data_IF_381190389505
#
_entry.id   IF_381190389505
#
_cell.length_a   1.000
_cell.length_b   1.000
_cell.length_c   1.000
_cell.angle_alpha   90.00
_cell.angle_beta   90.00
_cell.angle_gamma   90.00
#
_symmetry.space_group_name_H-M   'P 1'
#
loop_
_entity.id
_entity.type
_entity.pdbx_description
1 polymer ?
#
# COMPACT_ATOMS: atom_id res chain seq x y z
N UNK A 1 2.06 -38.12 -20.66
CA UNK A 1 2.45 -38.76 -19.58
C UNK A 1 3.86 -38.70 -18.58
N UNK A 2 3.90 -37.72 -18.14
CA UNK A 2 5.11 -37.13 -17.24
C UNK A 2 5.13 -37.13 -16.05
N UNK A 3 5.43 -37.82 -15.10
CA UNK A 3 5.16 -37.89 -13.80
C UNK A 3 6.48 -37.08 -13.41
N UNK A 4 6.03 -36.16 -12.28
CA UNK A 4 7.24 -35.22 -11.63
C UNK A 4 7.42 -35.44 -10.16
N UNK A 5 9.08 -35.86 -9.93
CA UNK A 5 8.64 -36.13 -8.21
C UNK A 5 9.58 -34.85 -7.80
N UNK A 6 8.80 -33.88 -6.56
CA UNK A 6 9.75 -32.83 -6.12
C UNK A 6 10.12 -33.41 -4.34
N UNK A 7 11.43 -33.07 -4.16
CA UNK A 7 12.53 -33.66 -2.85
C UNK A 7 12.43 -32.56 -2.34
N UNK A 8 11.71 -31.35 -2.17
CA UNK A 8 11.80 -30.60 -0.31
C UNK A 8 12.49 -29.34 -0.86
N UNK A 9 13.56 -28.96 -1.94
CA UNK A 9 14.51 -28.05 -1.49
C UNK A 9 14.66 -27.16 -2.93
N UNK A 10 14.10 -26.02 -2.91
CA UNK A 10 13.83 -24.98 -3.81
C UNK A 10 12.21 -24.59 -4.32
N UNK A 11 12.23 -23.67 -5.56
CA UNK A 11 10.74 -22.93 -6.10
C UNK A 11 10.31 -24.14 -7.01
N UNK A 12 9.04 -24.32 -6.97
CA UNK A 12 8.28 -25.63 -7.97
C UNK A 12 8.89 -25.13 -8.76
N UNK A 13 9.76 -26.41 -10.14
CA UNK A 13 9.52 -26.33 -11.69
C UNK A 13 8.36 -25.93 -11.91
N UNK A 14 7.04 -25.21 -12.50
CA UNK A 14 6.03 -25.48 -13.12
C UNK A 14 6.44 -25.48 -14.77
N UNK A 15 6.00 -26.06 -15.40
CA UNK A 15 6.74 -26.11 -17.09
C UNK A 15 5.35 -24.82 -17.73
N UNK A 16 5.51 -23.52 -17.92
CA UNK A 16 4.94 -22.59 -18.34
C UNK A 16 3.92 -21.63 -17.92
N UNK A 17 4.09 -21.06 -17.01
CA UNK A 17 3.58 -19.94 -16.32
C UNK A 17 4.66 -18.48 -15.86
N UNK A 18 4.27 -17.26 -16.24
CA UNK A 18 4.93 -16.38 -16.73
C UNK A 18 4.15 -15.08 -16.16
N UNK A 19 5.34 -14.29 -16.05
CA UNK A 19 5.11 -12.77 -15.66
C UNK A 19 6.56 -12.10 -16.34
N UNK A 20 7.27 -10.88 -16.48
CA UNK A 20 6.58 -10.35 -17.46
C UNK A 20 7.51 -9.73 -18.81
N UNK A 21 7.14 -9.47 -20.16
CA UNK A 21 7.16 -8.42 -20.66
C UNK A 21 6.15 -7.44 -20.61
N UNK A 22 6.06 -6.15 -20.72
CA UNK A 22 4.65 -4.90 -21.10
C UNK A 22 4.11 -5.27 -22.30
N UNK A 23 2.95 -5.20 -22.39
CA UNK A 23 1.79 -5.37 -23.62
C UNK A 23 1.33 -3.50 -23.82
N UNK A 24 1.52 -3.32 -25.27
CA UNK A 24 0.50 -2.43 -25.55
C UNK A 24 -0.67 -2.58 -26.25
N UNK A 25 -2.23 -1.09 -25.92
CA UNK A 25 -3.13 -1.63 -26.47
C UNK A 25 -3.60 -0.67 -26.86
N UNK A 26 -4.56 -0.70 -27.85
CA UNK A 26 -5.21 0.82 -28.14
C UNK A 26 -7.13 0.73 -27.90
N UNK A 27 -7.43 1.88 -27.70
CA UNK A 27 -8.74 2.29 -27.29
C UNK A 27 -9.66 2.57 -28.53
N UNK A 28 -10.65 2.07 -29.25
CA UNK A 28 -10.99 2.37 -30.50
C UNK A 28 -12.32 3.16 -29.93
N UNK A 29 -13.44 4.04 -31.15
CA UNK A 29 -14.73 4.22 -30.87
C UNK A 29 -15.12 2.94 -31.31
N UNK A 30 -16.51 3.19 -30.62
CA UNK A 30 -18.02 2.66 -30.28
C UNK A 30 -18.66 3.34 -31.56
N UNK A 31 -18.90 2.57 -33.10
CA UNK A 31 -19.63 3.11 -33.88
C UNK A 31 -21.27 2.52 -33.79
N UNK A 32 -21.84 3.62 -33.44
CA UNK A 32 -23.47 3.66 -33.04
C UNK A 32 -23.81 3.11 -34.31
N UNK A 33 -24.78 1.67 -34.12
CA UNK A 33 -25.87 1.32 -34.90
C UNK A 33 -27.11 1.03 -33.57
N UNK A 34 -27.87 2.11 -34.04
CA UNK A 34 -29.57 1.90 -32.97
C UNK A 34 -30.38 0.32 -33.35
N UNK A 35 -30.42 0.13 -32.18
CA UNK A 35 -31.10 -1.26 -31.66
C UNK A 35 -30.73 -1.96 -30.69
N UNK A 36 -31.83 -0.96 -30.03
CA UNK A 36 -32.10 -1.71 -28.43
C UNK A 36 -31.13 -3.33 -27.93
N UNK A 37 -30.30 -2.29 -26.83
CA UNK A 37 -30.05 -3.47 -25.85
C UNK A 37 -29.34 -2.34 -24.64
N UNK A 38 -30.04 -2.55 -24.08
CA UNK A 38 -29.68 -1.78 -22.27
C UNK A 38 -28.29 -2.43 -21.79
N UNK A 39 -27.20 -2.35 -21.86
CA UNK A 39 -25.83 -2.08 -20.98
C UNK A 39 -25.15 -1.24 -21.47
N UNK A 40 -24.28 -0.61 -19.88
CA UNK A 40 -23.39 0.11 -20.15
C UNK A 40 -22.78 0.03 -21.23
N UNK A 41 -22.24 1.13 -21.89
CA UNK A 41 -21.16 1.22 -22.81
C UNK A 41 -19.94 0.79 -22.74
N UNK A 42 -19.68 -0.81 -23.48
CA UNK A 42 -18.24 -1.87 -22.98
C UNK A 42 -17.72 -1.35 -24.02
N UNK A 43 -16.91 -0.53 -23.25
CA UNK A 43 -15.06 -0.07 -24.57
C UNK A 43 -14.65 -1.38 -24.47
N UNK A 44 -14.60 -1.01 -26.48
CA UNK A 44 -13.98 -1.77 -27.13
C UNK A 44 -11.85 -1.59 -26.96
N UNK A 45 -11.85 -2.78 -26.54
CA UNK A 45 -10.44 -2.42 -25.83
C UNK A 45 -10.02 -3.61 -27.12
N UNK A 46 -8.47 -2.92 -27.40
CA UNK A 46 -7.93 -4.20 -28.61
C UNK A 46 -6.26 -4.08 -28.15
N UNK A 47 -5.57 -5.62 -28.16
CA UNK A 47 -4.51 -5.59 -28.22
C UNK A 47 -3.89 -5.69 -29.09
N UNK A 48 -2.45 -4.25 -29.52
CA UNK A 48 -2.31 -4.27 -30.33
C UNK A 48 -0.45 -5.03 -30.87
N UNK A 49 0.05 -5.35 -29.59
CA UNK A 49 1.20 -6.53 -29.21
C UNK A 49 0.52 -8.07 -29.04
N UNK A 50 1.75 -8.11 -29.14
CA UNK A 50 1.65 -9.70 -28.70
C UNK A 50 1.67 -10.25 -26.73
N UNK A 51 1.04 -10.95 -26.48
CA UNK A 51 1.36 -11.39 -24.85
C UNK A 51 2.44 -12.46 -24.48
N UNK A 52 3.55 -11.83 -24.16
CA UNK A 52 4.87 -12.90 -24.22
C UNK A 52 4.25 -14.22 -23.66
N UNK A 53 4.88 -15.27 -24.19
CA UNK A 53 4.48 -16.61 -23.95
C UNK A 53 3.26 -17.04 -23.94
N UNK A 54 2.14 -15.95 -24.66
CA UNK A 54 0.86 -16.23 -25.53
C UNK A 54 0.64 -16.08 -26.76
N UNK A 55 0.88 -16.71 -27.79
CA UNK A 55 0.56 -17.15 -28.77
C UNK A 55 -0.62 -16.43 -29.55
N UNK A 56 -0.87 -15.06 -29.79
CA UNK A 56 -1.82 -14.14 -30.55
C UNK A 56 -2.70 -15.18 -31.72
N UNK A 57 -2.17 -15.58 -32.00
CA UNK A 57 -2.82 -16.32 -33.91
C UNK A 57 -3.52 -18.16 -32.60
N UNK A 58 -2.51 -18.62 -31.95
CA UNK A 58 -3.19 -19.68 -31.27
C UNK A 58 -4.72 -19.76 -30.33
N UNK A 59 -4.03 -18.78 -29.85
CA UNK A 59 -5.18 -18.44 -28.39
C UNK A 59 -6.14 -17.07 -28.35
N UNK A 60 -6.53 -16.94 -29.40
CA UNK A 60 -7.19 -16.21 -30.28
C UNK A 60 -8.79 -15.34 -28.95
N UNK A 61 -9.05 -16.33 -28.49
CA UNK A 61 -9.91 -16.34 -27.19
C UNK A 61 -9.91 -16.10 -26.04
N UNK A 62 -8.24 -16.53 -25.80
CA UNK A 62 -7.78 -16.14 -24.21
C UNK A 62 -7.48 -14.35 -24.59
N UNK A 63 -7.09 -14.17 -26.17
CA UNK A 63 -6.79 -12.38 -26.30
C UNK A 63 -7.95 -11.83 -25.87
N UNK A 64 -9.18 -12.43 -26.61
CA UNK A 64 -10.32 -11.54 -26.39
C UNK A 64 -10.85 -11.72 -24.99
N UNK A 65 -10.99 -12.38 -24.30
CA UNK A 65 -11.11 -12.52 -22.67
C UNK A 65 -10.19 -11.44 -22.06
N UNK A 66 -8.98 -11.34 -22.23
CA UNK A 66 -8.00 -10.63 -21.90
C UNK A 66 -8.54 -9.00 -21.88
N UNK A 67 -9.08 -8.39 -23.71
CA UNK A 67 -9.03 -7.56 -23.63
C UNK A 67 -10.67 -6.90 -22.69
N UNK A 68 -11.51 -8.31 -22.99
CA UNK A 68 -12.87 -7.20 -22.28
C UNK A 68 -12.67 -7.19 -20.73
N UNK A 69 -11.36 -8.13 -20.02
CA UNK A 69 -10.98 -7.64 -18.64
C UNK A 69 -9.89 -6.80 -18.44
N UNK A 70 -9.60 -6.16 -19.18
CA UNK A 70 -9.00 -4.99 -19.57
C UNK A 70 -9.92 -3.57 -19.38
N UNK A 71 -10.63 -3.64 -20.85
CA UNK A 71 -12.37 -2.82 -20.60
C UNK A 71 -12.61 -2.96 -19.11
N UNK A 72 -12.75 -4.23 -18.69
CA UNK A 72 -13.43 -4.07 -17.53
C UNK A 72 -13.00 -3.53 -15.97
N UNK A 73 -11.93 -3.09 -16.70
CA UNK A 73 -10.44 -2.98 -15.62
C UNK A 73 -9.90 -1.06 -14.84
N UNK A 74 -10.99 -0.89 -16.43
CA UNK A 74 -10.74 1.01 -16.78
C UNK A 74 -11.41 1.19 -16.17
N UNK A 75 -12.84 1.58 -15.82
CA UNK A 75 -13.66 1.67 -14.91
C UNK A 75 -13.28 1.86 -13.37
N UNK A 76 -12.57 1.09 -12.65
CA UNK A 76 -12.21 0.89 -11.52
C UNK A 76 -10.73 1.89 -11.26
N UNK A 77 -10.37 1.39 -12.37
CA UNK A 77 -8.54 2.20 -12.57
C UNK A 77 -8.72 3.97 -12.47
N UNK A 78 -10.13 4.52 -13.39
CA UNK A 78 -10.77 5.66 -13.27
C UNK A 78 -11.18 6.17 -11.67
N UNK A 79 -11.60 5.13 -11.40
CA UNK A 79 -11.97 5.80 -9.76
C UNK A 79 -11.02 5.70 -8.66
N UNK A 80 -9.90 4.55 -8.62
CA UNK A 80 -8.85 4.65 -7.76
C UNK A 80 -7.46 5.72 -8.24
N UNK A 81 -7.46 6.45 -9.33
CA UNK A 81 -6.51 6.64 -9.56
C UNK A 81 -6.72 8.73 -9.21
N UNK A 82 -5.83 9.28 -9.45
CA UNK A 82 -6.10 10.90 -9.21
C UNK A 82 -4.90 11.72 -9.33
N UNK A 83 -4.68 12.49 -9.79
CA UNK A 83 -3.65 13.61 -10.09
C UNK A 83 -2.86 14.11 -8.61
N UNK A 84 -1.36 13.55 -8.55
CA UNK A 84 -0.70 13.87 -7.82
C UNK A 84 -0.64 15.29 -6.40
N UNK A 85 -1.67 16.73 -7.29
CA UNK A 85 -1.51 17.39 -6.27
C UNK A 85 -2.90 17.89 -5.68
N UNK A 86 -3.66 16.90 -5.86
CA UNK A 86 -5.18 16.92 -5.65
C UNK A 86 -5.21 15.65 -4.37
N UNK A 87 -5.99 16.13 -3.79
CA UNK A 87 -6.39 15.16 -2.45
C UNK A 87 -6.95 14.11 -2.52
N UNK A 88 -6.82 13.37 -4.00
CA UNK A 88 -7.83 12.41 -4.16
C UNK A 88 -9.65 12.90 -4.61
N UNK A 89 -10.37 11.82 -4.82
CA UNK A 89 -11.71 12.00 -4.52
C UNK A 89 -12.71 13.17 -3.42
N UNK A 90 -13.10 14.42 -4.02
CA UNK A 90 -13.68 15.10 -3.57
C UNK A 90 -15.22 15.48 -3.62
N UNK A 91 -15.64 15.72 -2.51
CA UNK A 91 -15.41 15.36 -1.09
C UNK A 91 -15.17 13.74 -0.75
N UNK A 92 -14.03 13.94 0.28
CA UNK A 92 -13.72 12.15 0.60
C UNK A 92 -14.70 11.93 1.22
N UNK A 93 -14.49 10.60 0.67
CA UNK A 93 -15.96 9.44 1.38
C UNK A 93 -15.67 9.53 2.89
N UNK A 94 -14.74 9.73 3.34
CA UNK A 94 -15.03 9.56 5.13
C UNK A 94 -13.77 11.15 5.44
N UNK A 95 -14.48 11.54 6.00
CA UNK A 95 -13.80 13.08 6.59
C UNK A 95 -12.88 12.38 7.79
N UNK A 96 -12.08 13.30 8.92
CA UNK A 96 -11.69 13.11 9.65
C UNK A 96 -11.46 13.75 10.67
N UNK A 97 -11.74 14.29 12.12
CA UNK A 97 -11.02 15.33 12.83
C UNK A 97 -10.11 14.89 13.86
N UNK A 98 -8.99 15.43 14.22
CA UNK A 98 -8.28 15.21 15.24
C UNK A 98 -8.40 14.80 16.38
N UNK A 99 -7.57 14.52 17.45
CA UNK A 99 -8.35 14.17 18.56
C UNK A 99 -8.82 15.44 19.61
N UNK A 100 -9.73 15.55 20.43
CA UNK A 100 -9.64 16.56 21.10
C UNK A 100 -8.53 16.14 22.37
N UNK A 101 -8.05 17.30 22.54
CA UNK A 101 -6.68 17.95 23.75
C UNK A 101 -7.68 18.42 25.00
N UNK A 102 -7.22 17.79 26.37
CA UNK A 102 -7.84 18.25 27.53
C UNK A 102 -6.47 18.64 28.56
N UNK A 103 -6.60 19.66 28.93
CA UNK A 103 -5.55 19.52 30.22
C UNK A 103 -4.01 19.83 29.45
N UNK A 104 -4.10 20.47 28.21
CA UNK A 104 -2.83 20.55 27.21
C UNK A 104 -2.27 21.83 27.80
N UNK A 105 -0.79 21.83 28.22
CA UNK A 105 -0.61 22.96 28.85
C UNK A 105 -1.39 23.65 29.64
N UNK A 106 -2.46 23.08 30.70
CA UNK A 106 -3.46 23.13 31.83
C UNK A 106 -2.72 24.75 32.36
N UNK A 107 -3.47 26.20 32.84
CA UNK A 107 -2.60 26.78 33.08
C UNK A 107 -2.78 26.51 34.64
N UNK A 108 -2.21 26.44 35.53
CA UNK A 108 -1.84 26.27 37.01
C UNK A 108 -0.83 27.42 37.66
N UNK A 109 -1.27 28.06 38.86
CA UNK A 109 -0.76 28.95 39.69
C UNK A 109 0.59 28.46 39.61
N UNK A 110 1.14 27.51 40.49
CA UNK A 110 1.99 26.88 40.54
C UNK A 110 3.65 27.80 39.19
N UNK A 111 3.01 27.47 38.24
CA UNK A 111 3.47 28.08 36.72
C UNK A 111 4.06 29.00 36.63
N UNK A 112 2.92 29.88 37.63
CA UNK A 112 3.57 31.54 37.65
C UNK A 112 4.49 32.17 38.70
N UNK A 113 4.63 31.34 39.81
CA UNK A 113 5.40 31.64 40.47
C UNK A 113 6.38 30.83 40.65
N UNK A 114 6.79 29.47 40.46
CA UNK A 114 7.55 28.60 39.76
C UNK A 114 8.35 28.96 38.67
N UNK A 115 9.76 29.55 38.91
CA UNK A 115 10.69 29.73 37.78
C UNK A 115 11.57 28.94 37.58
N UNK A 116 12.76 28.58 36.20
CA UNK A 116 13.74 27.97 36.22
C UNK A 116 14.60 28.64 36.58
N UNK A 117 15.25 29.31 37.87
CA UNK A 117 15.91 29.47 38.06
C UNK A 117 17.18 28.41 38.71
N UNK A 118 18.67 28.94 38.49
CA UNK A 118 19.93 28.21 39.32
C UNK A 118 19.68 28.29 40.67
N UNK A 119 18.84 28.87 41.38
CA UNK A 119 18.76 28.63 43.01
C UNK A 119 17.54 29.52 43.38
N UNK A 120 16.89 29.31 44.70
CA UNK A 120 15.83 29.59 44.76
C UNK A 120 16.11 31.17 45.50
N UNK A 121 17.08 31.55 45.96
CA UNK A 121 17.69 32.87 46.57
C UNK A 121 17.30 34.13 44.92
N UNK A 122 17.52 33.92 44.51
CA UNK A 122 16.87 34.68 43.21
C UNK A 122 15.21 35.10 42.80
N UNK A 123 14.38 33.91 43.53
CA UNK A 123 12.89 33.81 43.42
C UNK A 123 12.03 34.21 44.33
N UNK A 124 12.54 33.35 45.66
CA UNK A 124 12.24 33.84 47.23
C UNK A 124 13.14 34.54 47.95
N UNK A 125 12.46 35.23 48.37
CA UNK A 125 13.25 36.41 49.76
C UNK A 125 13.53 35.59 50.88
N UNK A 126 13.01 34.61 51.18
CA UNK A 126 12.67 33.54 52.20
C UNK A 126 12.85 32.13 52.14
N UNK A 127 13.99 31.57 52.98
CA UNK A 127 13.86 29.89 53.18
C UNK A 127 12.43 28.80 53.11
N UNK A 128 11.23 29.86 54.25
CA UNK A 128 10.32 28.92 54.40
C UNK A 128 9.37 29.41 52.94
N UNK A 129 9.45 30.53 52.32
CA UNK A 129 8.40 30.72 51.12
C UNK A 129 9.44 29.26 49.81
N UNK A 130 10.14 29.71 50.12
CA UNK A 130 10.90 28.18 49.06
C UNK A 130 10.47 27.04 49.55
N UNK A 131 10.62 26.46 50.98
CA UNK A 131 10.02 25.56 51.58
C UNK A 131 8.77 24.85 51.08
N UNK A 132 7.71 26.11 51.26
CA UNK A 132 5.89 25.91 51.06
C UNK A 132 5.61 25.77 49.26
N UNK A 133 6.59 26.56 48.64
CA UNK A 133 6.45 26.27 47.24
C UNK A 133 7.24 25.03 46.91
N UNK A 134 7.64 24.21 47.36
CA UNK A 134 8.52 22.56 46.97
C UNK A 134 7.17 22.37 47.65
N UNK A 135 6.39 22.37 48.89
CA UNK A 135 5.82 21.55 48.94
C UNK A 135 4.28 21.39 48.29
N UNK A 136 3.93 22.57 47.68
CA UNK A 136 3.20 22.18 46.62
C UNK A 136 3.81 21.79 45.31
N UNK A 137 4.44 21.91 45.10
CA UNK A 137 5.61 21.15 43.61
C UNK A 137 5.19 19.55 44.17
N UNK A 138 5.64 19.17 45.22
CA UNK A 138 5.07 18.04 45.34
C UNK A 138 3.88 17.59 45.37
N UNK A 139 3.09 17.72 46.28
CA UNK A 139 1.43 17.90 45.56
C UNK A 139 0.98 17.84 44.35
N UNK A 140 1.46 19.00 43.72
CA UNK A 140 0.84 18.81 42.15
C UNK A 140 1.34 17.65 41.74
N UNK A 141 3.05 17.27 41.50
CA UNK A 141 3.30 16.02 41.44
C UNK A 141 2.90 14.43 41.56
N UNK A 142 2.26 14.57 43.20
CA UNK A 142 1.76 13.71 43.37
C UNK A 142 -0.06 13.26 43.20
N UNK A 143 -0.81 14.40 42.20
CA UNK A 143 -1.93 14.57 41.89
C UNK A 143 -2.38 13.08 40.89
N UNK A 144 -3.36 13.09 40.66
CA UNK A 144 -3.53 11.92 39.76
C UNK A 144 -3.61 12.06 38.68
N UNK A 145 -2.96 10.73 37.51
CA UNK A 145 -2.36 10.64 35.89
C UNK A 145 -4.07 10.24 35.21
N UNK A 146 -4.15 10.78 33.95
CA UNK A 146 -5.33 9.63 33.05
C UNK A 146 -4.25 8.01 33.37
N UNK A 147 -5.29 6.98 32.88
CA UNK A 147 -4.49 6.20 31.97
C UNK A 147 -3.18 6.52 31.34
N UNK A 148 -2.07 5.52 31.54
CA UNK A 148 -1.01 5.76 29.90
C UNK A 148 -1.51 6.10 28.46
N UNK A 149 -2.92 4.79 28.42
CA UNK A 149 -3.13 4.52 27.16
C UNK A 149 -4.04 6.12 26.57
N UNK A 150 -4.39 6.76 27.34
CA UNK A 150 -5.39 7.76 27.41
C UNK A 150 -4.43 9.30 27.52
N UNK A 151 -3.05 9.32 27.91
CA UNK A 151 -2.09 10.58 28.01
C UNK A 151 -1.43 10.86 26.72
N UNK A 152 -1.88 12.17 26.33
CA UNK A 152 -1.55 12.91 24.85
C UNK A 152 -0.09 13.07 24.55
N UNK A 153 0.67 12.86 26.24
CA UNK A 153 2.51 12.31 25.63
C UNK A 153 2.62 12.08 27.10
N UNK A 154 2.77 10.53 26.82
CA UNK A 154 2.76 9.34 28.16
C UNK A 154 4.46 9.49 28.87
N UNK A 155 5.43 10.05 27.91
CA UNK A 155 7.26 10.27 28.31
C UNK A 155 7.37 8.82 28.56
N UNK A 156 7.40 7.87 28.00
CA UNK A 156 7.95 6.32 28.29
C UNK A 156 9.37 6.02 28.62
N UNK A 157 10.17 7.20 28.56
CA UNK A 157 11.49 7.03 29.13
C UNK A 157 11.45 7.51 30.73
N UNK A 158 10.60 8.08 31.34
CA UNK A 158 10.58 8.63 32.21
C UNK A 158 9.96 7.96 33.07
N UNK A 159 10.47 7.54 34.77
CA UNK A 159 9.64 6.53 35.85
C UNK A 159 8.30 6.64 36.10
N UNK A 160 7.49 6.09 36.55
CA UNK A 160 6.20 5.99 36.63
C UNK A 160 5.84 7.18 37.70
N UNK A 161 6.90 6.54 38.83
CA UNK A 161 6.73 7.69 39.95
C UNK A 161 7.77 8.93 39.46
N UNK A 162 7.67 10.06 39.15
CA UNK A 162 8.12 11.44 39.19
C UNK A 162 8.96 11.93 40.26
N UNK A 163 8.74 11.32 41.29
CA UNK A 163 9.33 11.67 42.35
C UNK A 163 10.57 10.88 42.86
N UNK A 164 10.60 9.67 42.02
CA UNK A 164 12.10 9.42 42.36
C UNK A 164 13.05 9.96 41.18
N UNK A 165 12.71 11.02 40.05
CA UNK A 165 13.64 11.74 39.53
C UNK A 165 14.56 12.55 40.27
N UNK A 166 14.18 12.63 40.98
CA UNK A 166 15.18 13.93 42.11
C UNK A 166 15.68 13.38 43.70
N UNK A 167 16.71 13.58 44.03
CA UNK A 167 17.06 13.30 45.17
C UNK A 167 17.21 14.48 46.62
N UNK A 168 16.73 14.33 47.44
CA UNK A 168 16.57 15.34 48.16
C UNK A 168 17.33 16.50 48.49
N UNK A 169 18.19 16.92 47.47
CA UNK A 169 19.00 18.05 47.83
C UNK A 169 18.82 18.23 46.11
N UNK A 170 18.50 17.66 45.43
CA UNK A 170 18.17 18.11 43.97
C UNK A 170 16.72 18.99 44.15
N UNK A 171 15.99 18.95 44.86
CA UNK A 171 14.83 18.99 45.18
C UNK A 171 15.20 21.04 45.69
N UNK A 172 16.36 21.26 46.43
CA UNK A 172 16.36 22.61 46.90
C UNK A 172 16.74 23.75 45.31
N UNK A 173 16.88 22.84 43.88
CA UNK A 173 17.45 23.46 43.05
C UNK A 173 16.21 23.86 42.51
N UNK A 174 15.65 24.98 41.81
CA UNK A 174 14.34 25.72 41.52
C UNK A 174 14.56 24.84 40.09
N UNK A 175 14.76 25.09 39.41
CA UNK A 175 14.79 24.65 38.11
C UNK A 175 14.77 22.94 37.87
N UNK A 176 15.22 21.91 38.99
CA UNK A 176 14.90 20.73 38.87
C UNK A 176 13.45 20.70 39.09
N UNK A 177 13.02 21.53 40.13
CA UNK A 177 11.12 21.36 40.91
C UNK A 177 10.41 21.96 39.89
N UNK A 178 10.92 22.48 38.71
CA UNK A 178 10.21 23.26 37.52
C UNK A 178 10.29 21.72 36.82
N UNK A 179 11.12 21.24 36.61
CA UNK A 179 11.41 20.53 35.03
C UNK A 179 9.92 18.80 35.43
N UNK A 180 10.64 18.44 36.97
CA UNK A 180 9.49 17.32 36.98
C UNK A 180 8.05 17.90 37.22
N UNK A 181 7.16 18.76 37.79
CA UNK A 181 6.56 19.51 37.60
C UNK A 181 5.70 19.97 36.31
N UNK A 182 6.34 20.56 35.28
CA UNK A 182 6.67 20.27 34.09
C UNK A 182 6.28 18.96 33.40
N UNK A 183 6.93 17.83 33.87
CA UNK A 183 6.47 16.61 33.10
C UNK A 183 5.52 15.87 33.19
N UNK A 184 4.70 16.31 34.79
CA UNK A 184 3.39 15.83 35.28
C UNK A 184 2.72 16.98 34.72
N UNK A 185 3.08 18.41 34.15
CA UNK A 185 1.75 18.69 33.72
C UNK A 185 1.47 18.31 32.31
N UNK A 186 2.29 17.84 31.36
CA UNK A 186 2.36 16.95 30.36
C UNK A 186 1.45 15.43 30.35
N UNK A 187 2.23 14.62 31.66
CA UNK A 187 1.15 13.56 31.69
C UNK A 187 0.03 13.38 31.90
N UNK A 188 -0.59 14.79 32.56
CA UNK A 188 -1.76 14.90 33.15
C UNK A 188 -2.92 15.38 31.82
N UNK A 189 -2.14 16.13 30.54
CA UNK A 189 -2.80 16.02 29.37
C UNK A 189 -3.05 14.73 29.05
N UNK A 190 -4.62 14.92 28.19
CA UNK A 190 -5.38 13.40 27.80
C UNK A 190 -6.21 13.74 26.76
N UNK A 191 -6.44 12.46 25.84
CA UNK A 191 -7.03 12.67 24.52
C UNK A 191 -8.34 12.23 24.67
N UNK A 192 -9.39 12.46 23.96
CA UNK A 192 -10.60 11.54 23.35
C UNK A 192 -10.46 10.59 21.95
N UNK A 193 -10.33 9.72 22.16
CA UNK A 193 -10.29 8.49 20.87
C UNK A 193 -11.20 9.04 19.71
N UNK A 194 -10.96 9.57 18.55
CA UNK A 194 -11.89 9.98 17.64
C UNK A 194 -12.97 8.78 17.49
N UNK A 195 -14.45 10.08 17.68
CA UNK A 195 -15.34 8.93 17.71
C UNK A 195 -15.48 8.47 15.84
N UNK A 196 -16.19 7.15 15.36
CA UNK A 196 -16.59 6.91 14.51
C UNK A 196 -17.24 7.69 13.70
N UNK A 197 -18.08 8.98 13.98
CA UNK A 197 -19.13 9.68 13.32
C UNK A 197 -19.37 10.91 14.57
N UNK A 198 -19.87 11.67 13.82
CA UNK A 198 -21.91 12.36 14.58
C UNK A 198 -22.57 12.22 14.83
N UNK A 199 -22.77 10.69 13.82
CA UNK A 199 -24.52 10.08 13.51
C UNK A 199 -24.18 8.45 15.00
N UNK A 200 -23.16 8.42 15.37
CA UNK A 200 -23.05 7.53 15.93
C UNK A 200 -21.77 7.50 16.94
N UNK A 201 -21.59 6.97 18.25
CA UNK A 201 -20.48 6.75 18.84
C UNK A 201 -19.81 5.44 18.78
N UNK A 202 -18.37 5.15 19.09
CA UNK A 202 -17.92 3.83 18.78
C UNK A 202 -18.02 2.59 19.77
N UNK A 203 -18.80 2.97 20.68
CA UNK A 203 -19.77 1.62 21.74
C UNK A 203 -20.80 1.51 20.65
N UNK A 204 -21.25 2.40 20.13
CA UNK A 204 -23.02 1.88 19.14
C UNK A 204 -21.87 1.24 17.98
N UNK A 205 -21.11 1.51 17.23
CA UNK A 205 -20.14 0.96 15.93
C UNK A 205 -20.20 -0.51 16.60
N UNK A 206 -19.36 -0.87 17.82
CA UNK A 206 -18.69 -1.56 17.75
C UNK A 206 -20.10 -2.96 18.56
N UNK A 207 -21.19 -2.28 18.90
CA UNK A 207 -22.42 -3.00 19.17
C UNK A 207 -23.11 -3.62 17.53
N UNK A 208 -22.65 -2.80 16.34
CA UNK A 208 -23.54 -3.35 15.54
C UNK A 208 -24.52 -2.41 15.27
N UNK A 209 -25.00 -1.25 16.29
CA UNK A 209 -26.37 -0.47 15.89
C UNK A 209 -25.55 0.54 14.99
N UNK A 210 -26.22 1.41 13.86
CA UNK A 210 -25.99 1.63 13.50
C UNK A 210 -24.90 1.57 11.99
N UNK A 211 -25.14 0.16 11.42
CA UNK A 211 -24.15 -0.15 10.68
C UNK A 211 -23.90 0.80 9.33
N UNK A 212 -24.40 2.20 9.63
CA UNK A 212 -24.25 3.05 8.32
C UNK A 212 -22.76 3.49 8.17
N UNK A 213 -22.65 4.05 6.79
CA UNK A 213 -20.95 4.69 6.90
C UNK A 213 -20.98 5.74 7.87
N UNK A 214 -19.84 5.21 8.75
CA UNK A 214 -19.26 6.66 9.80
C UNK A 214 -19.50 8.00 9.13
N UNK A 215 -20.36 8.74 9.62
CA UNK A 215 -19.96 10.61 8.72
C UNK A 215 -19.48 10.84 10.42
N UNK A 216 -17.91 10.76 10.23
CA UNK A 216 -17.13 12.25 10.32
C UNK A 216 -17.41 13.43 9.94
N UNK A 217 -17.13 14.60 10.37
CA UNK A 217 -16.98 15.96 9.71
C UNK A 217 -15.42 16.46 9.66
N UNK A 218 -15.00 17.27 8.97
CA UNK A 218 -13.77 18.22 9.55
C UNK A 218 -13.68 19.48 9.40
N UNK A 219 -12.68 20.26 9.68
CA UNK A 219 -12.86 21.68 10.09
C UNK A 219 -12.31 22.17 8.50
N UNK A 220 -13.42 23.01 7.48
CA UNK A 220 -12.70 23.58 6.03
C UNK A 220 -11.47 24.36 6.06
N UNK A 221 -10.45 23.31 5.18
CA UNK A 221 -9.14 24.08 5.18
C UNK A 221 -9.55 25.06 4.17
N UNK A 222 -8.50 26.65 4.35
CA UNK A 222 -9.16 27.65 3.71
C UNK A 222 -9.04 27.49 2.10
N UNK A 223 -7.87 26.57 1.60
CA UNK A 223 -8.12 26.15 0.33
C UNK A 223 -7.69 24.10 -0.05
N UNK A 224 -8.20 23.45 -0.88
CA UNK A 224 -9.51 23.59 -1.60
C UNK A 224 -10.55 23.00 -0.70
N UNK A 225 -11.32 23.93 -0.18
CA UNK A 225 -12.35 23.59 0.83
C UNK A 225 -12.71 21.45 0.71
N UNK A 226 -12.92 20.94 1.65
CA UNK A 226 -13.35 19.94 1.56
C UNK A 226 -14.64 19.35 1.16
N UNK A 227 -15.48 20.48 0.95
CA UNK A 227 -16.71 20.13 0.24
C UNK A 227 -16.89 20.54 -1.53
N UNK A 228 -15.50 21.45 -1.96
CA UNK A 228 -15.57 21.56 -2.88
C UNK A 228 -15.25 20.40 -3.81
N UNK A 229 -16.36 20.48 -4.88
CA UNK A 229 -16.73 19.26 -6.08
C UNK A 229 -16.19 19.26 -7.25
N UNK A 230 -14.61 20.02 -7.18
CA UNK A 230 -13.71 20.29 -8.57
C UNK A 230 -12.47 19.02 -8.21
N UNK A 231 -13.57 17.95 -8.22
CA UNK A 231 -12.69 16.52 -8.92
C UNK A 231 -12.85 16.60 -9.78
N UNK A 232 -11.33 16.27 -10.53
CA UNK A 232 -11.09 16.09 -11.98
C UNK A 232 -10.94 14.84 -12.39
N UNK A 233 -12.12 14.17 -12.54
CA UNK A 233 -12.17 12.37 -13.13
C UNK A 233 -10.60 11.71 -13.54
N UNK A 234 -10.02 11.24 -13.60
CA UNK A 234 -9.33 10.38 -14.30
C UNK A 234 -9.94 9.40 -15.45
N UNK A 235 -9.96 9.87 -16.89
CA UNK A 235 -10.75 9.05 -17.88
C UNK A 235 -9.65 9.08 -18.93
N UNK A 236 -8.98 7.54 -18.18
CA UNK A 236 -8.22 6.41 -19.29
C UNK A 236 -8.64 7.03 -20.91
N UNK A 237 -9.76 6.40 -20.89
CA UNK A 237 -9.98 6.09 -22.14
C UNK A 237 -10.49 7.25 -23.11
N UNK A 238 -10.55 8.63 -22.52
CA UNK A 238 -10.29 9.53 -23.00
C UNK A 238 -9.34 10.50 -23.15
N UNK A 239 -8.59 10.23 -22.22
CA UNK A 239 -7.56 11.10 -22.16
C UNK A 239 -6.51 10.13 -22.66
N UNK A 240 -5.92 9.03 -23.09
CA UNK A 240 -4.74 8.34 -23.55
C UNK A 240 -5.52 7.23 -24.91
N UNK A 241 -6.49 7.68 -25.08
CA UNK A 241 -7.09 7.38 -26.64
C UNK A 241 -6.24 7.31 -27.90
N UNK A 242 -5.85 8.23 -28.75
CA UNK A 242 -4.96 8.10 -29.31
C UNK A 242 -4.01 7.42 -29.22
N UNK A 243 -2.94 7.36 -27.70
CA UNK A 243 -1.68 6.86 -27.31
C UNK A 243 -1.92 5.61 -27.22
N UNK A 244 -2.98 5.26 -26.27
CA UNK A 244 -3.32 3.82 -26.08
C UNK A 244 -2.77 3.77 -24.55
N UNK A 245 -2.76 2.53 -23.66
CA UNK A 245 -3.07 1.97 -22.57
C UNK A 245 -1.71 0.95 -22.51
N UNK A 246 -0.79 1.05 -21.55
CA UNK A 246 0.58 -0.02 -21.58
C UNK A 246 0.24 -1.04 -20.21
N UNK A 247 -0.32 -2.26 -20.38
CA UNK A 247 -1.13 -3.23 -19.26
C UNK A 247 0.39 -4.46 -19.31
N UNK A 248 0.45 -4.66 -18.18
CA UNK A 248 1.21 -6.09 -17.92
C UNK A 248 0.00 -6.80 -17.36
N UNK A 249 0.29 -8.18 -18.52
CA UNK A 249 -0.50 -9.26 -17.85
C UNK A 249 0.43 -10.14 -17.38
N UNK A 250 -0.32 -10.86 -16.59
CA UNK A 250 0.03 -11.71 -15.36
C UNK A 250 -0.88 -13.08 -15.40
N UNK A 251 -0.53 -14.28 -15.85
CA UNK A 251 -1.56 -15.40 -15.06
C UNK A 251 -0.53 -16.56 -14.52
N UNK A 252 -1.24 -16.44 -13.11
CA UNK A 252 -0.27 -17.29 -11.94
C UNK A 252 -1.70 -17.99 -11.66
N UNK A 253 -0.83 -19.59 -12.11
CA UNK A 253 -1.75 -20.68 -11.26
C UNK A 253 -1.10 -20.98 -10.13
N UNK A 254 -1.46 -21.55 -8.72
CA UNK A 254 -0.99 -21.89 -7.28
C UNK A 254 -1.90 -23.17 -7.29
N UNK A 255 -1.11 -24.41 -7.51
CA UNK A 255 -1.90 -25.43 -7.09
C UNK A 255 -1.22 -26.47 -5.63
N UNK A 256 -2.28 -26.82 -5.29
CA UNK A 256 -2.41 -27.67 -3.25
C UNK A 256 -2.35 -28.80 -3.64
N UNK A 257 -1.71 -29.48 -3.24
CA UNK A 257 -2.07 -31.57 -3.56
C UNK A 257 -1.59 -31.76 -1.92
N UNK A 258 -2.21 -33.26 -1.44
CA UNK A 258 -2.23 -33.85 -0.28
C UNK A 258 -1.05 -33.73 -0.01
N UNK A 259 0.05 -33.70 -0.48
CA UNK A 259 1.52 -34.10 -0.03
C UNK A 259 1.54 -32.75 0.10
N UNK A 260 1.10 -31.34 -0.74
CA UNK A 260 1.41 -30.28 0.04
C UNK A 260 0.43 -29.13 0.02
N UNK A 261 0.12 -29.42 1.09
CA UNK A 261 -1.53 -28.85 1.36
C UNK A 261 -1.44 -27.49 2.22
N UNK A 262 -0.46 -27.08 1.87
CA UNK A 262 -0.44 -25.58 2.40
C UNK A 262 0.75 -24.21 1.66
N UNK A 263 -0.19 -23.36 1.03
CA UNK A 263 0.31 -22.12 0.45
C UNK A 263 1.32 -21.31 1.65
N UNK A 264 2.20 -20.85 2.15
CA UNK A 264 2.63 -19.96 3.17
C UNK A 264 2.63 -18.71 3.28
N UNK A 265 2.32 -18.10 2.04
CA UNK A 265 1.66 -16.81 1.77
C UNK A 265 3.28 -16.04 1.17
N UNK A 266 2.67 -15.09 0.86
CA UNK A 266 3.71 -13.81 0.41
C UNK A 266 5.25 -13.63 2.05
N UNK A 267 5.93 -13.19 2.27
CA UNK A 267 6.72 -12.77 3.03
C UNK A 267 5.90 -11.37 3.42
N UNK A 268 7.03 -10.44 2.70
CA UNK A 268 6.53 -9.48 3.12
C UNK A 268 5.56 -8.56 2.05
N UNK A 269 4.98 -7.54 2.83
CA UNK A 269 4.26 -6.66 1.76
C UNK A 269 4.91 -5.59 0.61
N UNK A 270 4.79 -5.40 -0.30
CA UNK A 270 5.17 -4.59 -1.83
C UNK A 270 4.38 -4.29 -2.42
N UNK A 271 4.50 -3.45 -3.74
CA UNK A 271 4.06 -2.80 -4.58
C UNK A 271 4.30 -3.61 -5.59
N UNK A 272 3.00 -3.37 -6.59
CA UNK A 272 3.22 -3.80 -7.74
C UNK A 272 3.85 -3.43 -8.64
N UNK A 273 5.17 -4.15 -9.23
CA UNK A 273 6.59 -4.01 -9.99
C UNK A 273 7.79 -2.94 -8.96
N UNK A 274 8.41 -2.64 -9.89
CA UNK A 274 9.62 -1.63 -9.00
C UNK A 274 9.81 -0.03 -9.90
N UNK A 275 10.29 0.42 -9.10
CA UNK A 275 10.28 2.25 -9.65
C UNK A 275 10.39 2.30 -11.78
N UNK A 276 10.92 0.85 -11.90
CA UNK A 276 11.34 1.23 -13.71
C UNK A 276 10.19 0.53 -14.40
N UNK A 277 9.49 -0.07 -13.58
CA UNK A 277 8.38 -0.54 -13.91
C UNK A 277 6.84 0.25 -14.79
N UNK A 278 7.31 1.76 -13.50
CA UNK A 278 5.78 2.73 -13.74
C UNK A 278 4.63 2.50 -13.68
N UNK A 279 4.27 0.83 -12.51
CA UNK A 279 3.02 0.72 -12.31
C UNK A 279 2.37 1.55 -11.79
N UNK A 280 1.60 2.28 -11.57
CA UNK A 280 0.34 3.43 -11.26
C UNK A 280 -1.16 2.35 -10.57
N UNK A 281 -1.76 1.01 -11.08
CA UNK A 281 -2.49 0.39 -11.22
C UNK A 281 -2.20 -0.88 -10.88
N UNK A 282 -3.00 -1.62 -10.17
CA UNK A 282 -2.85 -3.12 -10.26
C UNK A 282 -4.28 -3.35 -9.98
N UNK A 283 -4.80 -4.75 -11.02
CA UNK A 283 -5.98 -5.05 -10.98
C UNK A 283 -5.96 -6.65 -11.40
N UNK A 284 -6.77 -8.02 -9.81
CA UNK A 284 -6.52 -9.22 -9.97
C UNK A 284 -8.12 -9.43 -10.22
N UNK A 285 -7.91 -10.68 -11.08
CA UNK A 285 -9.18 -10.98 -11.41
C UNK A 285 -9.32 -12.81 -10.90
N UNK A 286 -10.03 -12.98 -10.24
CA UNK A 286 -10.03 -14.50 -9.93
C UNK A 286 -10.71 -15.68 -10.92
N UNK A 287 -10.00 -16.50 -11.18
CA UNK A 287 -10.49 -16.90 -12.57
C UNK A 287 -10.85 -18.05 -11.99
N UNK A 288 -10.22 -19.33 -11.27
CA UNK A 288 -11.23 -20.07 -10.58
C UNK A 288 -10.33 -20.65 -9.10
N UNK A 289 -11.34 -21.13 -8.02
CA UNK A 289 -10.57 -21.06 -6.53
C UNK A 289 -11.30 -22.20 -5.93
N UNK A 290 -10.79 -23.55 -6.20
CA UNK A 290 -11.21 -25.02 -5.60
C UNK A 290 -10.43 -25.45 -4.59
N UNK A 291 -11.60 -26.28 -3.76
CA UNK A 291 -10.60 -26.53 -2.52
C UNK A 291 -10.10 -25.95 -1.63
N UNK A 292 -10.11 -24.82 -1.56
CA UNK A 292 -8.89 -23.83 -0.51
C UNK A 292 -9.50 -23.67 0.25
N UNK A 293 -9.07 -22.74 1.60
CA UNK A 293 -9.38 -21.98 2.65
C UNK A 293 -10.03 -20.59 1.80
N UNK A 294 -10.91 -19.95 2.34
CA UNK A 294 -10.99 -18.18 2.27
C UNK A 294 -9.54 -18.01 1.72
N UNK A 295 -9.05 -17.57 0.11
CA UNK A 295 -7.76 -16.97 0.23
C UNK A 295 -8.21 -15.38 0.48
N UNK A 296 -7.13 -14.50 0.99
CA UNK A 296 -6.86 -13.38 1.25
C UNK A 296 -5.59 -12.59 0.71
N UNK A 297 -5.95 -11.56 0.43
CA UNK A 297 -5.45 -10.29 0.03
C UNK A 297 -4.81 -9.14 0.78
N UNK A 298 -4.06 -8.71 2.30
CA UNK A 298 -3.89 -8.16 2.86
C UNK A 298 -3.68 -6.82 2.56
N UNK A 299 -3.85 -5.42 2.79
CA UNK A 299 -3.25 -3.96 2.33
C UNK A 299 -2.69 -3.28 3.69
N UNK A 300 -1.78 -2.69 2.86
CA UNK A 300 -1.09 -1.99 3.61
C UNK A 300 -0.97 -0.45 3.13
N UNK A 301 -0.67 0.36 4.01
CA UNK A 301 -0.23 2.04 3.21
C UNK A 301 0.71 2.81 4.35
N UNK A 302 1.43 3.59 3.59
CA UNK A 302 2.34 4.38 4.14
C UNK A 302 1.63 5.51 4.23
N UNK A 303 1.13 6.42 5.24
CA UNK A 303 0.89 7.63 5.45
C UNK A 303 1.68 8.78 6.31
N UNK A 304 1.73 9.48 5.60
CA UNK A 304 2.57 10.72 5.84
C UNK A 304 1.12 11.58 6.90
N UNK A 305 1.07 11.20 8.09
CA UNK A 305 0.06 11.98 8.63
C UNK A 305 0.50 13.24 9.22
N UNK A 306 0.48 14.09 9.04
CA UNK A 306 0.65 15.88 9.89
C UNK A 306 -0.08 16.05 10.90
N UNK A 307 0.18 16.42 11.82
CA UNK A 307 -0.40 16.88 13.43
C UNK A 307 -1.53 17.75 12.91
N UNK A 308 -0.81 19.29 12.13
CA UNK A 308 -1.28 19.95 11.54
C UNK A 308 -2.41 20.05 10.41
N UNK A 309 -2.21 18.63 9.81
CA UNK A 309 -3.78 18.82 9.09
C UNK A 309 -4.90 18.58 9.62
N UNK A 310 -4.47 17.55 10.94
CA UNK A 310 -5.63 17.01 11.66
C UNK A 310 -5.86 18.11 13.07
N UNK A 311 -5.44 19.55 12.61
CA UNK A 311 -5.42 20.13 13.73
C UNK A 311 -4.90 19.57 15.18
N UNK A 312 -4.70 18.54 15.47
CA UNK A 312 -4.03 17.80 16.64
C UNK A 312 -3.24 19.02 17.41
N UNK A 313 -2.81 19.69 18.56
CA UNK A 313 -2.05 20.22 18.94
C UNK A 313 -0.48 19.51 19.20
N UNK A 314 -1.22 17.93 19.66
CA UNK A 314 -0.16 17.43 20.49
C UNK A 314 0.24 16.18 19.62
N UNK A 315 1.53 16.16 18.54
CA UNK A 315 1.50 15.33 17.32
C UNK A 315 1.96 13.77 18.40
N UNK A 316 2.15 13.62 19.82
CA UNK A 316 1.99 12.19 19.83
C UNK A 316 1.06 11.15 20.45
N UNK A 317 -0.08 12.17 20.62
CA UNK A 317 -1.25 11.96 20.97
C UNK A 317 -1.88 11.34 19.50
N UNK A 318 -1.48 11.79 18.19
CA UNK A 318 -2.18 11.70 17.34
C UNK A 318 -0.94 10.06 16.65
N UNK A 319 -0.23 10.08 17.25
CA UNK A 319 0.79 8.98 17.03
C UNK A 319 0.34 7.87 17.43
N UNK A 320 -0.32 8.07 19.04
CA UNK A 320 -0.55 7.29 19.47
C UNK A 320 -2.39 6.38 18.90
N UNK A 321 -3.23 7.54 18.52
CA UNK A 321 -4.17 6.82 17.85
C UNK A 321 -3.55 6.50 16.82
N UNK A 322 -3.10 6.60 16.04
CA UNK A 322 -2.67 6.19 14.78
C UNK A 322 -2.02 4.83 14.92
N UNK A 323 -1.63 4.08 16.55
CA UNK A 323 -0.94 3.04 16.83
C UNK A 323 0.87 3.13 15.85
N UNK A 324 1.54 4.36 15.82
CA UNK A 324 2.56 4.47 15.75
C UNK A 324 3.63 4.82 16.87
N UNK A 325 4.39 4.04 16.78
CA UNK A 325 5.58 4.18 18.46
C UNK A 325 5.81 5.50 18.37
N UNK A 326 6.00 5.94 19.34
CA UNK A 326 6.92 7.10 20.35
C UNK A 326 8.18 7.01 19.37
N UNK A 327 8.64 8.39 18.93
CA UNK A 327 9.88 7.99 18.56
C UNK A 327 10.61 9.48 19.68
N UNK A 328 12.15 9.20 19.50
CA UNK A 328 12.78 10.13 20.49
C UNK A 328 13.67 10.72 19.61
N UNK A 329 14.14 12.03 19.30
CA UNK A 329 14.85 12.72 18.67
C UNK A 329 16.66 11.71 18.84
N UNK A 330 16.71 10.85 19.97
CA UNK A 330 17.82 10.85 20.07
C UNK A 330 18.05 9.17 19.04
N UNK A 331 16.86 8.42 18.72
CA UNK A 331 17.08 7.38 17.68
C UNK A 331 17.44 7.58 16.52
N UNK A 332 18.29 6.91 15.97
CA UNK A 332 18.63 6.79 14.70
C UNK A 332 17.42 6.68 13.69
N UNK A 333 16.49 6.42 13.72
CA UNK A 333 15.42 5.96 13.15
C UNK A 333 13.99 6.38 13.27
N UNK A 334 13.32 7.32 12.66
CA UNK A 334 11.46 7.32 12.78
C UNK A 334 10.47 6.15 13.06
N UNK A 335 10.14 5.70 13.35
CA UNK A 335 8.80 4.60 13.70
C UNK A 335 8.27 3.97 12.19
N UNK A 336 8.17 3.09 11.85
CA UNK A 336 7.13 2.73 11.03
C UNK A 336 5.59 3.01 11.07
N UNK A 337 5.40 4.11 10.12
CA UNK A 337 3.92 4.67 9.83
C UNK A 337 3.72 3.79 8.98
N UNK A 338 3.17 2.72 9.08
CA UNK A 338 2.41 1.54 8.15
C UNK A 338 1.37 1.40 8.39
N UNK A 339 -0.23 1.99 8.01
CA UNK A 339 -1.21 0.95 8.73
C UNK A 339 -1.57 0.12 8.08
N UNK A 340 -1.52 -1.09 8.26
CA UNK A 340 -2.44 -2.77 8.12
C UNK A 340 -4.19 -2.45 8.24
N UNK A 341 -4.51 -2.25 7.00
CA UNK A 341 -6.11 -1.58 6.84
C UNK A 341 -6.76 -3.22 7.51
N UNK A 342 -6.64 -4.07 6.99
CA UNK A 342 -7.26 -5.93 6.83
C UNK A 342 -6.76 -6.42 5.67
N UNK A 343 -7.79 -7.80 5.22
CA UNK A 343 -7.24 -8.44 3.96
C UNK A 343 -8.74 -8.69 3.10
N UNK A 344 -8.97 -8.88 2.15
CA UNK A 344 -9.95 -8.98 1.08
C UNK A 344 -10.16 -10.19 0.70
N UNK A 345 -10.99 -11.31 0.54
CA UNK A 345 -11.27 -12.17 0.43
C UNK A 345 -11.54 -12.44 -0.82
N UNK A 346 -10.46 -13.28 -1.76
CA UNK A 346 -10.35 -13.38 -2.99
C UNK A 346 -11.76 -14.47 -3.46
N UNK A 347 -12.71 -14.16 -4.18
CA UNK A 347 -13.68 -14.64 -4.82
C UNK A 347 -13.65 -15.14 -6.14
N UNK A 348 -14.19 -16.40 -6.81
CA UNK A 348 -13.86 -16.40 -8.01
C UNK A 348 -14.66 -15.88 -8.69
N UNK A 349 -14.83 -14.72 -9.96
CA UNK A 349 -15.26 -14.27 -10.56
C UNK A 349 -15.43 -12.84 -10.44
N UNK A 350 -14.44 -12.44 -9.43
CA UNK A 350 -14.25 -11.07 -8.77
C UNK A 350 -13.33 -10.44 -9.24
N UNK A 351 -13.43 -8.98 -9.76
CA UNK A 351 -12.74 -8.37 -10.14
C UNK A 351 -11.91 -7.02 -8.93
N UNK A 352 -10.50 -7.24 -8.40
CA UNK A 352 -10.14 -6.61 -7.44
C UNK A 352 -9.65 -5.73 -8.01
N UNK A 353 -9.77 -4.26 -7.46
CA UNK A 353 -8.58 -2.68 -8.43
C UNK A 353 -8.02 -2.32 -7.00
N UNK A 354 -6.61 -1.91 -7.27
CA UNK A 354 -6.05 -1.14 -5.91
C UNK A 354 -4.81 0.03 -6.76
N UNK A 355 -4.56 1.46 -6.52
CA UNK A 355 -3.80 2.03 -6.92
C UNK A 355 -2.11 1.56 -6.27
N UNK A 356 -1.19 1.88 -6.83
CA UNK A 356 0.30 1.51 -6.69
C UNK A 356 0.49 2.06 -5.31
N UNK A 357 0.35 2.74 -4.57
CA UNK A 357 -0.23 3.10 -3.63
C UNK A 357 -0.33 2.93 -1.95
N UNK A 358 -0.98 1.51 -2.32
CA UNK A 358 -1.17 0.28 -1.90
C UNK A 358 -0.48 -0.80 -2.02
N UNK A 359 0.60 -1.37 -0.66
CA UNK A 359 1.19 -2.64 -0.66
C UNK A 359 0.51 -3.50 -0.52
N UNK A 360 0.48 -4.59 -0.89
CA UNK A 360 -0.28 -5.82 -0.96
C UNK A 360 0.13 -7.28 -0.83
N UNK A 361 -0.01 -8.19 -0.12
CA UNK A 361 0.54 -9.37 0.39
C UNK A 361 -0.79 -10.62 0.33
N UNK A 362 -0.38 -11.47 0.22
CA UNK A 362 -0.95 -12.43 -0.48
C UNK A 362 -0.63 -13.27 1.26
N UNK A 363 -2.02 -13.54 1.60
CA UNK A 363 -1.72 -14.11 2.97
C UNK A 363 -1.99 -16.05 2.92
N UNK A 364 -1.49 -17.00 3.91
CA UNK A 364 -1.46 -18.31 3.66
C UNK A 364 -2.64 -18.91 3.74
N UNK A 365 -2.66 -19.96 2.67
CA UNK A 365 -4.08 -20.80 2.80
C UNK A 365 -3.77 -22.01 2.70
N UNK A 366 -5.14 -23.02 2.70
CA UNK A 366 -4.76 -24.44 2.93
C UNK A 366 -6.12 -25.27 2.05
N UNK A 367 -6.22 -26.39 1.89
CA UNK A 367 -6.81 -27.37 1.41
C UNK A 367 -8.19 -26.90 2.31
N UNK A 368 -9.05 -27.36 1.65
CA UNK A 368 -10.68 -27.64 2.51
C UNK A 368 -10.25 -29.06 2.90
N UNK A 369 -10.26 -29.92 1.88
CA UNK A 369 -10.34 -31.19 2.01
C UNK A 369 -9.33 -31.59 1.63
N UNK A 370 -8.20 -32.17 2.32
CA UNK A 370 -6.81 -32.29 2.39
C UNK A 370 -6.59 -34.01 1.66
N UNK A 371 -7.82 -34.56 1.03
CA UNK A 371 -7.33 -35.54 0.24
C UNK A 371 -7.51 -35.38 -0.87
N UNK A 372 -7.91 -34.17 -1.78
CA UNK A 372 -8.06 -34.33 -2.63
C UNK A 372 -6.96 -32.62 -3.25
N UNK A 373 -6.67 -32.72 -4.41
CA UNK A 373 -6.05 -31.38 -4.78
C UNK A 373 -6.44 -30.04 -4.67
N UNK A 374 -6.04 -28.90 -4.90
CA UNK A 374 -7.10 -27.39 -5.02
C UNK A 374 -5.94 -26.64 -5.81
N UNK A 375 -6.83 -25.41 -6.71
CA UNK A 375 -6.21 -24.98 -7.37
C UNK A 375 -6.95 -23.21 -7.12
N UNK A 376 -5.90 -22.66 -6.89
CA UNK A 376 -6.34 -21.09 -7.45
C UNK A 376 -5.70 -20.19 -8.98
N UNK A 377 -6.15 -19.92 -9.82
CA UNK A 377 -5.75 -19.51 -10.96
C UNK A 377 -6.32 -17.85 -11.07
N UNK A 378 -5.17 -16.65 -11.50
CA UNK A 378 -5.23 -15.22 -11.04
C UNK A 378 -4.87 -14.96 -12.44
N UNK A 379 -5.36 -14.07 -12.91
CA UNK A 379 -5.21 -12.99 -13.52
C UNK A 379 -5.09 -11.57 -13.44
N UNK A 380 -3.39 -11.24 -13.34
CA UNK A 380 -2.97 -9.70 -12.41
C UNK A 380 -2.53 -9.06 -14.10
N UNK A 381 -3.40 -7.97 -13.88
CA UNK A 381 -3.41 -6.43 -14.85
C UNK A 381 -3.07 -5.73 -14.16
N UNK A 382 -1.46 -5.04 -14.58
CA UNK A 382 -0.97 -4.25 -14.07
C UNK A 382 -0.97 -2.32 -14.97
N UNK A 383 -1.80 -1.87 -14.88
CA UNK A 383 -1.23 0.03 -15.78
C UNK A 383 -0.09 0.37 -15.43
N UNK A 384 0.58 0.62 -16.56
CA UNK A 384 1.51 1.35 -16.16
C UNK A 384 1.33 3.05 -16.69
N UNK A 385 1.77 3.91 -15.78
CA UNK A 385 1.45 5.02 -15.89
C UNK A 385 1.35 5.48 -17.50
N UNK A 386 0.02 5.74 -17.98
CA UNK A 386 0.14 6.03 -19.21
C UNK A 386 0.55 7.77 -20.09
N UNK A 387 1.77 8.13 -19.00
CA UNK A 387 2.06 9.51 -18.97
C UNK A 387 3.62 9.47 -19.98
N UNK A 388 4.25 7.81 -19.45
CA UNK A 388 5.61 7.41 -19.97
C UNK A 388 5.54 5.91 -20.49
N UNK A 389 5.98 6.13 -21.79
CA UNK A 389 6.26 4.62 -22.43
C UNK A 389 7.11 4.36 -22.19
N UNK A 390 7.22 3.23 -21.75
CA UNK A 390 8.49 1.98 -21.22
C UNK A 390 8.12 0.83 -22.67
N UNK A 391 9.29 0.25 -22.70
CA UNK A 391 9.78 -0.54 -23.97
C UNK A 391 8.81 -2.24 -23.55
N UNK A 392 8.23 -2.16 -24.75
CA UNK A 392 7.23 -3.30 -24.47
C UNK A 392 6.95 -4.06 -25.45
N UNK A 393 6.33 -5.31 -25.75
CA UNK A 393 6.30 -6.60 -26.91
C UNK A 393 5.88 -5.67 -28.03
N UNK A 394 5.76 -4.17 -28.11
CA UNK A 394 5.20 -3.98 -29.27
C UNK A 394 6.56 -3.33 -30.16
N UNK A 395 7.70 -3.05 -28.79
CA UNK A 395 8.96 -2.58 -29.59
C UNK A 395 9.97 -4.18 -30.03
N UNK A 396 9.87 -5.13 -28.85
CA UNK A 396 10.41 -6.76 -28.69
C UNK A 396 9.74 -7.46 -29.26
N UNK A 397 10.34 -8.26 -30.24
CA UNK A 397 9.63 -9.11 -31.27
C UNK A 397 9.91 -10.30 -30.35
N UNK A 398 8.64 -11.80 -31.05
CA UNK A 398 8.43 -12.66 -30.31
C UNK A 398 9.92 -13.39 -29.72
N UNK A 399 10.47 -13.57 -28.93
CA UNK A 399 11.70 -14.44 -28.20
C UNK A 399 11.49 -15.74 -28.34
N UNK A 400 10.16 -15.63 -28.11
CA UNK A 400 10.75 -18.00 -28.39
C UNK A 400 10.78 -18.58 -29.85
N UNK A 401 11.80 -19.20 -30.03
CA UNK A 401 12.66 -19.89 -30.92
C UNK A 401 11.47 -20.29 -31.99
N UNK A 402 10.73 -21.19 -30.96
CA UNK A 402 9.56 -22.22 -32.36
C UNK A 402 8.81 -20.90 -32.61
N UNK A 403 8.30 -19.55 -32.17
CA UNK A 403 7.61 -18.72 -32.94
C UNK A 403 7.92 -17.94 -33.83
N UNK A 404 9.27 -17.88 -33.72
CA UNK A 404 10.09 -16.85 -35.10
C UNK A 404 10.59 -17.97 -35.84
N UNK A 405 10.92 -19.68 -35.79
CA UNK A 405 11.20 -20.26 -36.45
C UNK A 405 9.98 -20.85 -37.63
N UNK A 406 9.11 -20.71 -36.90
CA UNK A 406 7.71 -20.72 -37.73
C UNK A 406 7.35 -19.54 -38.66
N UNK A 407 7.47 -18.41 -38.08
CA UNK A 407 7.33 -17.64 -38.78
C UNK A 407 8.23 -17.01 -39.81
N UNK A 408 9.45 -17.45 -39.35
CA UNK A 408 10.51 -17.40 -41.03
C UNK A 408 10.44 -18.14 -41.50
N UNK A 409 10.12 -19.20 -41.79
CA UNK A 409 10.01 -20.00 -42.48
C UNK A 409 8.75 -20.22 -43.40
N UNK A 410 7.58 -19.19 -43.07
CA UNK A 410 6.69 -18.92 -43.43
C UNK A 410 6.37 -17.75 -43.92
N UNK A 411 7.66 -16.70 -43.75
CA UNK A 411 7.87 -15.42 -44.25
C UNK A 411 8.85 -15.65 -45.51
N UNK A 412 9.77 -16.74 -45.84
CA UNK A 412 11.03 -16.50 -46.42
C UNK A 412 10.19 -17.32 -47.55
N UNK A 413 8.85 -18.25 -47.32
CA UNK A 413 8.12 -19.34 -47.66
C UNK A 413 8.91 -20.55 -48.57
N UNK A 414 9.72 -20.72 -47.18
CA UNK A 414 11.08 -21.72 -47.75
C UNK A 414 10.77 -23.40 -48.19
N UNK A 415 9.09 -23.38 -47.50
CA UNK A 415 8.30 -24.76 -47.51
C UNK A 415 7.78 -25.03 -49.40
N UNK A 416 8.13 -23.65 -49.92
CA UNK A 416 7.28 -23.80 -51.25
C UNK A 416 8.67 -23.17 -52.37
N UNK A 417 9.70 -22.79 -51.87
CA UNK A 417 10.76 -22.71 -52.63
C UNK A 417 11.68 -23.91 -52.26
N UNK A 418 11.79 -24.62 -51.23
CA UNK A 418 12.88 -25.43 -50.95
C UNK A 418 11.98 -26.75 -50.35
N UNK A 419 12.93 -27.72 -50.66
CA UNK A 419 12.48 -29.88 -50.52
C UNK A 419 12.67 -29.48 -48.65
N UNK A 420 12.03 -30.06 -48.05
CA UNK A 420 11.92 -30.43 -46.48
C UNK A 420 13.40 -30.21 -46.17
N UNK A 421 14.08 -31.25 -46.65
CA UNK A 421 15.16 -31.75 -46.84
C UNK A 421 16.59 -30.24 -46.62
N UNK A 422 16.28 -29.66 -47.21
CA UNK A 422 17.23 -28.55 -47.36
C UNK A 422 16.41 -27.54 -46.66
N UNK A 423 14.91 -27.01 -45.64
CA UNK A 423 14.74 -26.23 -45.19
C UNK A 423 15.33 -26.76 -43.53
N UNK A 424 15.37 -27.81 -43.86
CA UNK A 424 16.18 -28.09 -41.86
C UNK A 424 17.41 -27.91 -42.05
N UNK A 425 18.42 -27.76 -42.66
CA UNK A 425 20.05 -27.29 -42.32
C UNK A 425 19.58 -25.58 -42.59
N UNK A 426 18.64 -25.30 -43.04
CA UNK A 426 18.83 -23.86 -43.05
C UNK A 426 18.30 -23.44 -41.89
N UNK A 427 17.40 -24.39 -41.50
CA UNK A 427 17.02 -23.41 -40.20
C UNK A 427 17.87 -24.07 -38.92
N UNK A 428 18.64 -25.64 -39.31
CA UNK A 428 19.59 -25.29 -38.19
C UNK A 428 20.75 -24.47 -38.14
N UNK A 429 20.93 -23.82 -39.24
CA UNK A 429 21.86 -22.76 -38.70
C UNK A 429 21.48 -21.95 -38.23
N UNK A 430 20.08 -21.32 -37.96
CA UNK A 430 19.52 -20.08 -37.37
C UNK A 430 18.85 -20.92 -35.63
N UNK A 431 19.32 -21.85 -35.50
CA UNK A 431 18.89 -22.02 -34.26
C UNK A 431 19.46 -21.64 -32.92
N UNK A 432 20.36 -20.56 -32.99
CA UNK A 432 20.99 -19.76 -31.91
C UNK A 432 20.52 -18.87 -31.82
N UNK A 433 19.63 -18.66 -32.91
CA UNK A 433 18.67 -17.55 -32.83
C UNK A 433 16.62 -17.55 -33.23
N UNK A 434 16.12 -16.74 -31.98
CA UNK A 434 16.20 -15.73 -30.76
C UNK A 434 16.76 -16.97 -29.39
N UNK A 435 17.11 -16.26 -28.60
CA UNK A 435 17.21 -16.93 -27.16
C UNK A 435 16.28 -17.68 -26.84
N UNK A 436 17.30 -18.96 -26.38
CA UNK A 436 16.48 -20.45 -26.08
C UNK A 436 15.94 -20.30 -24.67
N UNK A 437 15.12 -20.90 -25.09
CA UNK A 437 14.10 -21.23 -23.35
C UNK A 437 14.72 -21.51 -22.20
N UNK A 438 15.94 -21.72 -22.22
CA UNK A 438 17.40 -22.30 -20.96
C UNK A 438 17.61 -21.32 -20.75
N UNK A 439 18.29 -20.28 -21.71
CA UNK A 439 18.67 -18.84 -21.69
C UNK A 439 18.25 -18.14 -20.93
N UNK A 440 16.61 -18.17 -21.33
CA UNK A 440 15.45 -17.05 -21.17
C UNK A 440 15.45 -17.59 -19.44
N UNK A 441 14.82 -18.92 -19.37
CA UNK A 441 14.73 -19.44 -17.83
C UNK A 441 15.92 -18.79 -16.34
N UNK A 442 17.11 -18.76 -17.16
CA UNK A 442 18.41 -18.57 -16.74
C UNK A 442 18.28 -16.99 -16.11
N UNK A 443 17.79 -16.13 -17.18
CA UNK A 443 17.80 -14.48 -17.15
C UNK A 443 16.26 -13.84 -15.95
N UNK A 444 15.35 -14.51 -16.56
CA UNK A 444 14.15 -14.56 -15.55
C UNK A 444 14.42 -14.96 -13.88
N UNK A 445 15.51 -15.80 -13.50
CA UNK A 445 16.08 -16.21 -12.41
C UNK A 445 16.81 -14.94 -11.96
N UNK A 446 17.40 -14.44 -12.39
CA UNK A 446 18.56 -13.62 -12.62
C UNK A 446 17.52 -12.26 -12.23
N UNK A 447 16.30 -11.59 -13.25
CA UNK A 447 15.71 -10.87 -12.83
C UNK A 447 14.63 -11.35 -11.59
N UNK A 448 14.17 -12.31 -10.95
CA UNK A 448 13.38 -12.95 -9.94
C UNK A 448 14.00 -12.23 -8.59
N UNK A 449 15.52 -12.69 -8.57
CA UNK A 449 16.89 -12.31 -7.47
C UNK A 449 16.66 -11.07 -7.65
N UNK A 450 16.95 -10.65 -8.46
CA UNK A 450 17.32 -8.63 -8.27
C UNK A 450 15.97 -8.25 -8.19
N UNK A 451 14.66 -8.73 -8.20
CA UNK A 451 13.62 -8.21 -7.52
C UNK A 451 13.16 -8.22 -6.60
N UNK A 452 13.69 -9.43 -5.93
CA UNK A 452 13.77 -10.31 -4.74
C UNK A 452 14.61 -9.15 -3.48
N UNK A 453 15.69 -8.83 -4.10
CA UNK A 453 16.56 -7.88 -3.75
C UNK A 453 16.36 -6.65 -3.69
N UNK A 454 16.10 -6.10 -4.77
CA UNK A 454 15.31 -4.73 -3.98
C UNK A 454 14.02 -4.49 -3.06
N UNK A 455 13.27 -5.55 -3.34
CA UNK A 455 12.41 -5.44 -2.62
C UNK A 455 12.79 -5.30 -0.53
N UNK A 456 13.98 -6.28 -0.45
CA UNK A 456 14.02 -6.19 0.64
C UNK A 456 14.98 -5.13 0.72
N UNK A 457 15.62 -4.22 -0.03
CA UNK A 457 16.25 -2.84 0.56
C UNK A 457 15.04 -2.33 0.65
N UNK A 458 13.79 -2.16 0.02
CA UNK A 458 12.75 -1.52 0.21
C UNK A 458 11.89 -1.51 1.70
N UNK A 459 12.02 -2.76 1.84
CA UNK A 459 11.40 -3.47 3.19
C UNK A 459 12.02 -2.75 4.10
N UNK A 460 13.13 -2.51 4.52
CA UNK A 460 14.07 -2.09 5.65
C UNK A 460 14.32 -0.54 5.67
N UNK A 461 13.49 0.20 4.48
CA UNK A 461 13.80 1.13 4.49
C UNK A 461 12.10 2.01 4.39
N UNK A 462 11.04 1.54 3.72
CA UNK A 462 9.80 1.83 3.92
C UNK A 462 9.24 2.57 5.20
N UNK A 463 8.10 3.29 5.45
CA UNK A 463 7.41 3.96 6.22
C UNK A 463 8.08 4.14 7.53
N UNK A 464 9.26 4.97 7.16
CA UNK A 464 9.77 5.18 8.37
C UNK A 464 9.47 7.08 8.45
N UNK A 465 8.41 7.39 9.08
CA UNK A 465 8.37 8.73 9.27
C UNK A 465 7.57 9.51 10.88
N UNK A 466 7.78 10.58 11.00
CA UNK A 466 7.40 10.92 12.28
C UNK A 466 6.14 11.94 12.38
N UNK A 467 5.42 11.93 12.95
CA UNK A 467 4.02 12.72 13.19
C UNK A 467 4.45 13.88 13.91
N UNK A 468 4.58 14.44 13.36
CA UNK A 468 5.66 16.61 13.58
C UNK A 468 4.45 17.23 13.11
N UNK A 469 4.26 18.88 14.01
CA UNK A 469 4.07 19.44 13.23
C UNK A 469 4.46 20.71 12.21
N UNK A 470 4.55 19.88 11.26
CA UNK A 470 4.99 20.78 9.66
C UNK A 470 3.81 21.32 9.25
N UNK A 471 3.81 22.17 8.62
CA UNK A 471 2.71 22.66 7.32
C UNK A 471 2.66 21.84 6.12
N UNK A 472 2.07 21.35 5.02
CA UNK A 472 1.60 20.68 4.29
C UNK A 472 2.29 21.74 3.06
N UNK A 473 3.35 21.88 3.06
CA UNK A 473 4.05 22.45 2.00
C UNK A 473 3.59 22.09 0.48
N UNK A 474 2.37 22.51 -0.06
CA UNK A 474 1.75 22.31 -1.15
C UNK A 474 3.02 22.68 -2.58
N UNK A 475 3.67 23.57 -2.08
CA UNK A 475 5.12 24.14 -3.18
C UNK A 475 6.08 22.53 -3.51
N UNK A 476 6.46 22.02 -2.40
CA UNK A 476 7.49 20.87 -2.59
C UNK A 476 6.65 19.30 -2.85
N UNK A 477 5.06 19.33 -3.07
CA UNK A 477 4.18 18.33 -3.17
C UNK A 477 4.07 18.22 -4.76
#
# INVERSE_FOLDING_TARGET
MATLTNNGDGPLQVPGFGSIPWIFFDTGPVAWNAGLFNNADILDVRITSYVNNLHPGKHQKLYRHLERLIASSVPSWNEILFYGNTRGCRPPRILTYGCTIHDYQEEHRLFDVLRPWPCWQIQCDTSNEWETLRNTAREYVEGPEPPKWKQAESLPHKPVNLMDLLTPEEWDIPNHVHLIARFKRTRRAWFDHPEPGVSFSYKQWKQGECTGRAMHAQRISKYPDPLHHDHKPVRLEKQFREKGLQVVVEIARIELTPENPIYTGESDFHTEGLRNDRIAATSLYVVECKNLTTVRLAFEHEDKVHATELECPVPQALATVLDIDCWEWYEEKPPRALHAFRSVPLTEGRLLSWPNTYRSKQESFRLVDPSQPGNLTLIKLRLVDPHYGICSTQNVPPQQNDWWAAAARQAARLDQRLPLELVWPVMDQVKDWPMSAAEAESLRTKLQFEHERARRVIESCVGHHIVVNLSYDEEEA
#
